data_IF_237251134111
#
_entry.id   IF_237251134111
#
_cell.length_a   1.000
_cell.length_b   1.000
_cell.length_c   1.000
_cell.angle_alpha   90.00
_cell.angle_beta   90.00
_cell.angle_gamma   90.00
#
_symmetry.space_group_name_H-M   'P 1'
#
loop_
_entity.id
_entity.type
_entity.pdbx_description
1 polymer ?
#
# COMPACT_ATOMS: atom_id res chain seq x y z
N UNK A 1 9.22 -9.64 -79.17
CA UNK A 1 9.90 -10.00 -77.94
C UNK A 1 9.44 -9.43 -76.53
N UNK A 2 9.04 -9.88 -76.00
CA UNK A 2 8.46 -9.77 -74.64
C UNK A 2 9.40 -9.86 -73.49
N UNK A 3 9.47 -8.70 -72.78
CA UNK A 3 10.18 -8.71 -71.18
C UNK A 3 9.47 -9.29 -70.24
N UNK A 4 8.86 -9.78 -69.24
CA UNK A 4 8.36 -10.53 -68.03
C UNK A 4 8.78 -9.89 -66.74
N UNK A 5 8.20 -8.91 -66.22
CA UNK A 5 8.52 -8.62 -64.69
C UNK A 5 7.97 -9.18 -63.96
N UNK A 6 9.19 -9.95 -63.11
CA UNK A 6 8.48 -11.11 -62.36
C UNK A 6 8.65 -10.49 -60.89
N UNK A 7 7.72 -9.65 -60.32
CA UNK A 7 8.41 -9.31 -59.09
C UNK A 7 7.84 -10.56 -57.91
N UNK A 8 8.69 -11.40 -57.67
CA UNK A 8 8.57 -12.54 -56.55
C UNK A 8 8.96 -12.10 -54.99
N UNK A 9 7.63 -11.53 -54.49
CA UNK A 9 7.45 -12.16 -53.27
C UNK A 9 7.56 -13.08 -52.79
N UNK A 10 9.15 -13.67 -51.96
CA UNK A 10 8.87 -14.50 -51.86
C UNK A 10 8.59 -14.76 -49.59
N UNK A 11 7.20 -15.34 -49.66
CA UNK A 11 6.78 -15.44 -48.66
C UNK A 11 7.94 -17.22 -48.37
N UNK A 12 8.77 -16.82 -46.99
CA UNK A 12 9.86 -18.12 -47.21
C UNK A 12 9.09 -18.93 -46.25
N UNK A 13 8.18 -19.91 -46.15
CA UNK A 13 7.00 -21.40 -45.81
C UNK A 13 8.22 -22.12 -45.23
N UNK A 14 9.09 -22.01 -44.04
CA UNK A 14 9.52 -23.52 -43.45
C UNK A 14 8.75 -24.61 -42.91
N UNK A 15 8.66 -25.16 -43.86
CA UNK A 15 8.29 -26.47 -43.50
C UNK A 15 8.75 -27.58 -43.12
N UNK A 16 9.20 -27.92 -41.86
CA UNK A 16 9.98 -28.94 -41.43
C UNK A 16 8.93 -29.89 -40.42
N UNK A 17 9.23 -30.71 -41.10
CA UNK A 17 8.94 -31.92 -39.89
C UNK A 17 10.57 -32.54 -39.22
N UNK A 18 9.75 -32.90 -37.61
CA UNK A 18 10.42 -33.88 -36.87
C UNK A 18 11.53 -33.21 -36.07
N UNK A 19 11.86 -33.28 -35.30
CA UNK A 19 12.89 -33.79 -34.05
C UNK A 19 14.42 -32.72 -34.92
N UNK A 20 15.12 -31.61 -34.42
CA UNK A 20 16.30 -31.65 -35.41
C UNK A 20 16.97 -30.33 -34.55
N UNK A 21 17.58 -29.95 -33.61
CA UNK A 21 18.23 -29.05 -33.22
C UNK A 21 19.09 -28.12 -34.00
N UNK A 22 18.51 -26.97 -34.43
CA UNK A 22 18.85 -26.57 -35.88
C UNK A 22 19.26 -24.99 -34.83
N UNK A 23 20.54 -24.92 -34.25
CA UNK A 23 21.11 -23.69 -34.21
C UNK A 23 21.32 -22.73 -35.17
N UNK A 24 20.35 -21.64 -35.95
CA UNK A 24 20.69 -20.83 -36.81
C UNK A 24 20.89 -19.68 -35.93
N UNK A 25 22.25 -19.34 -35.89
CA UNK A 25 22.91 -17.63 -36.11
C UNK A 25 22.90 -16.91 -37.21
N UNK A 26 21.71 -16.57 -37.65
CA UNK A 26 21.34 -15.97 -39.34
C UNK A 26 20.87 -14.64 -38.91
N UNK A 27 21.64 -13.83 -38.95
CA UNK A 27 21.20 -12.53 -39.51
C UNK A 27 20.21 -12.64 -40.62
N UNK A 28 18.85 -12.26 -39.95
CA UNK A 28 17.88 -12.06 -41.12
C UNK A 28 16.58 -10.83 -40.41
N UNK A 29 16.97 -9.76 -41.53
CA UNK A 29 15.97 -8.45 -40.85
C UNK A 29 14.38 -9.25 -41.96
N UNK A 30 13.84 -10.16 -41.89
CA UNK A 30 12.71 -10.83 -42.02
C UNK A 30 11.85 -10.95 -40.76
N UNK A 31 10.24 -11.04 -41.42
CA UNK A 31 9.25 -11.54 -40.39
C UNK A 31 9.14 -12.79 -40.51
N UNK A 32 9.44 -13.47 -39.06
CA UNK A 32 9.45 -15.22 -39.41
C UNK A 32 8.08 -15.19 -38.22
N UNK A 33 7.32 -16.39 -38.65
CA UNK A 33 5.94 -16.52 -38.41
C UNK A 33 6.15 -18.34 -38.09
N UNK A 34 5.89 -18.67 -36.10
CA UNK A 34 6.18 -19.93 -36.23
C UNK A 34 4.41 -20.88 -36.39
N UNK A 35 4.67 -21.83 -37.27
CA UNK A 35 3.78 -22.61 -37.68
C UNK A 35 2.74 -22.92 -36.41
N UNK A 36 1.39 -23.20 -36.42
CA UNK A 36 0.98 -24.00 -35.69
C UNK A 36 1.24 -25.14 -35.10
N UNK A 37 1.60 -25.24 -33.64
CA UNK A 37 2.08 -26.62 -32.82
C UNK A 37 3.68 -26.24 -33.53
N UNK A 38 4.14 -25.68 -33.76
CA UNK A 38 5.88 -25.81 -33.33
C UNK A 38 6.50 -25.19 -32.12
N UNK A 39 7.95 -25.53 -32.13
CA UNK A 39 8.74 -24.94 -30.82
C UNK A 39 10.18 -24.50 -32.19
N UNK A 40 10.05 -23.11 -31.53
CA UNK A 40 11.36 -22.47 -31.72
C UNK A 40 12.48 -22.51 -30.81
N UNK A 41 13.72 -22.30 -30.83
CA UNK A 41 14.50 -22.60 -29.53
C UNK A 41 16.25 -21.71 -30.07
N UNK A 42 16.64 -20.83 -28.69
CA UNK A 42 17.46 -19.81 -29.42
C UNK A 42 17.62 -19.29 -29.94
N UNK A 43 16.34 -18.52 -31.07
CA UNK A 43 16.06 -17.70 -31.57
C UNK A 43 17.19 -16.23 -31.11
N UNK A 44 17.27 -15.79 -32.14
CA UNK A 44 18.38 -14.00 -31.82
C UNK A 44 17.35 -13.54 -32.92
N UNK A 45 16.39 -11.71 -32.34
CA UNK A 45 16.22 -11.32 -33.10
C UNK A 45 16.65 -10.10 -33.44
N UNK A 46 17.71 -9.35 -34.32
CA UNK A 46 18.31 -8.52 -34.63
C UNK A 46 17.73 -7.25 -34.89
N UNK A 47 18.03 -5.98 -35.41
CA UNK A 47 17.81 -4.87 -35.97
C UNK A 47 16.57 -5.50 -37.24
N UNK A 48 15.16 -4.95 -37.36
CA UNK A 48 14.51 -4.95 -38.09
C UNK A 48 14.11 -6.54 -38.17
N UNK A 49 14.37 -7.37 -37.42
CA UNK A 49 14.02 -9.06 -37.53
C UNK A 49 12.48 -9.06 -36.33
N UNK A 50 11.78 -9.91 -36.72
CA UNK A 50 10.46 -9.96 -36.16
C UNK A 50 10.12 -11.63 -36.25
N UNK A 51 9.79 -11.89 -35.07
CA UNK A 51 9.29 -12.90 -34.51
C UNK A 51 7.40 -13.36 -33.93
N UNK A 52 6.88 -13.65 -35.16
CA UNK A 52 5.06 -13.91 -34.46
C UNK A 52 5.25 -15.28 -34.50
N UNK A 53 4.99 -15.57 -33.01
CA UNK A 53 4.59 -16.68 -31.70
C UNK A 53 2.70 -17.05 -32.51
N UNK A 54 2.35 -18.02 -33.11
CA UNK A 54 1.07 -17.56 -33.26
C UNK A 54 0.01 -19.31 -32.41
N UNK A 55 -0.91 -19.39 -32.62
CA UNK A 55 -1.72 -20.40 -31.89
C UNK A 55 -0.88 -21.78 -32.12
N UNK A 56 -0.74 -22.16 -31.03
CA UNK A 56 0.02 -23.62 -30.24
C UNK A 56 1.89 -23.10 -30.36
N UNK A 57 2.30 -22.23 -31.37
CA UNK A 57 3.66 -22.34 -31.84
C UNK A 57 4.58 -21.69 -30.00
N UNK A 58 5.41 -22.10 -29.56
CA UNK A 58 6.08 -22.38 -28.55
C UNK A 58 7.82 -21.32 -28.61
N UNK A 59 8.10 -20.56 -28.35
CA UNK A 59 9.36 -19.78 -28.46
C UNK A 59 9.85 -19.94 -27.28
N UNK A 60 11.24 -20.96 -27.28
CA UNK A 60 11.91 -20.76 -25.99
C UNK A 60 13.09 -19.74 -26.23
N UNK A 61 13.79 -19.42 -25.00
CA UNK A 61 15.15 -18.90 -25.03
C UNK A 61 15.56 -18.11 -26.05
N UNK A 62 14.48 -17.19 -26.65
CA UNK A 62 14.41 -15.81 -27.48
C UNK A 62 15.05 -14.79 -26.80
N UNK A 63 15.97 -14.38 -27.78
CA UNK A 63 16.51 -13.14 -27.38
C UNK A 63 16.18 -12.08 -28.53
N UNK A 64 15.40 -10.86 -27.87
CA UNK A 64 15.31 -9.82 -28.72
C UNK A 64 16.47 -8.64 -28.60
N UNK A 65 17.05 -8.21 -29.43
CA UNK A 65 18.46 -7.58 -29.41
C UNK A 65 17.42 -5.77 -29.67
N UNK A 66 18.34 -4.64 -29.97
CA UNK A 66 18.24 -3.88 -30.37
C UNK A 66 17.14 -4.03 -31.84
N UNK A 67 16.31 -2.87 -31.52
CA UNK A 67 15.24 -3.14 -33.04
C UNK A 67 14.81 -4.69 -33.17
N UNK A 68 14.89 -5.62 -32.70
CA UNK A 68 14.21 -6.81 -32.44
C UNK A 68 12.56 -6.47 -32.27
N UNK A 69 11.98 -7.91 -33.30
CA UNK A 69 10.14 -7.45 -32.53
C UNK A 69 10.12 -8.85 -32.20
N UNK A 70 9.80 -9.11 -31.17
CA UNK A 70 8.31 -10.59 -30.76
C UNK A 70 7.24 -10.34 -29.98
N UNK A 71 6.09 -10.94 -30.90
CA UNK A 71 4.83 -10.94 -30.98
C UNK A 71 4.42 -12.37 -30.17
N UNK A 72 3.74 -12.61 -29.64
CA UNK A 72 2.89 -13.89 -28.75
C UNK A 72 1.77 -12.95 -28.81
N UNK A 73 1.07 -14.30 -30.07
CA UNK A 73 -0.27 -13.65 -30.10
C UNK A 73 -1.13 -14.76 -29.31
N UNK A 74 -1.96 -15.06 -29.46
CA UNK A 74 -3.47 -15.93 -29.12
C UNK A 74 -3.06 -17.13 -29.47
N UNK A 75 -3.00 -17.71 -28.18
CA UNK A 75 -2.37 -19.40 -28.02
C UNK A 75 -0.83 -19.25 -28.25
N UNK A 76 -0.07 -18.28 -28.74
CA UNK A 76 1.31 -18.74 -28.57
C UNK A 76 1.72 -18.40 -27.10
N UNK A 77 3.38 -18.85 -26.82
CA UNK A 77 4.07 -19.38 -25.71
C UNK A 77 5.62 -18.83 -26.22
N UNK A 78 5.91 -17.81 -24.73
CA UNK A 78 6.89 -17.71 -25.15
C UNK A 78 7.88 -18.09 -23.75
N UNK A 79 9.25 -18.73 -23.86
CA UNK A 79 9.60 -19.37 -22.38
C UNK A 79 10.71 -18.86 -22.02
N UNK A 80 11.45 -18.18 -20.84
CA UNK A 80 12.91 -18.30 -20.61
C UNK A 80 13.54 -16.91 -21.89
N UNK A 81 12.48 -16.09 -22.49
CA UNK A 81 12.87 -15.30 -23.36
C UNK A 81 13.82 -14.05 -22.46
N UNK A 82 14.89 -13.53 -23.55
CA UNK A 82 15.33 -12.13 -23.06
C UNK A 82 14.99 -10.95 -24.07
N UNK A 83 14.53 -9.67 -23.50
CA UNK A 83 14.36 -8.13 -23.99
C UNK A 83 15.06 -7.64 -23.73
N UNK A 84 16.40 -7.78 -24.86
CA UNK A 84 17.57 -6.48 -24.14
C UNK A 84 17.02 -4.91 -24.81
N UNK A 85 18.45 -4.10 -23.82
CA UNK A 85 17.97 -3.05 -24.67
C UNK A 85 17.82 -2.96 -26.29
N UNK A 86 16.56 -1.47 -25.69
CA UNK A 86 15.70 -1.52 -27.46
C UNK A 86 15.51 -2.69 -28.75
N UNK A 87 15.21 -3.79 -27.74
CA UNK A 87 14.32 -5.13 -28.00
C UNK A 87 12.90 -4.57 -27.41
N UNK A 88 12.11 -5.33 -28.39
CA UNK A 88 10.45 -5.05 -27.81
C UNK A 88 9.77 -6.39 -27.70
N UNK A 89 9.23 -6.92 -26.79
CA UNK A 89 7.61 -7.98 -26.99
C UNK A 89 6.92 -8.13 -26.44
N UNK A 90 5.62 -8.09 -27.46
CA UNK A 90 4.71 -7.94 -27.54
C UNK A 90 3.70 -9.03 -26.73
N UNK A 91 3.01 -9.06 -25.77
CA UNK A 91 2.30 -10.30 -25.40
C UNK A 91 0.72 -10.11 -25.62
N UNK A 92 0.26 -10.35 -26.42
CA UNK A 92 -0.86 -9.36 -27.40
C UNK A 92 -2.28 -10.87 -26.82
N UNK A 93 -3.33 -10.07 -26.75
CA UNK A 93 -4.63 -10.99 -26.94
C UNK A 93 -4.70 -12.35 -26.55
N UNK A 94 -4.28 -13.20 -25.21
CA UNK A 94 -4.18 -14.63 -25.14
C UNK A 94 -3.38 -15.43 -25.19
N UNK A 95 -1.86 -14.64 -25.90
CA UNK A 95 -0.58 -14.77 -25.75
C UNK A 95 -0.13 -14.48 -24.24
N UNK A 96 1.07 -15.72 -23.72
CA UNK A 96 1.89 -16.22 -22.79
C UNK A 96 3.18 -15.83 -23.08
N UNK A 97 3.62 -15.68 -21.99
CA UNK A 97 4.81 -15.47 -21.15
C UNK A 97 5.87 -15.81 -20.59
N UNK A 98 6.58 -16.59 -19.88
CA UNK A 98 6.57 -17.14 -18.71
C UNK A 98 8.23 -17.16 -18.66
N UNK A 99 8.70 -16.60 -17.34
CA UNK A 99 10.61 -16.73 -16.94
C UNK A 99 11.03 -15.56 -18.17
N UNK A 100 10.07 -14.28 -18.46
CA UNK A 100 11.13 -13.42 -18.92
C UNK A 100 11.97 -12.65 -18.67
N UNK A 101 13.27 -12.23 -19.08
CA UNK A 101 14.03 -11.42 -18.33
C UNK A 101 13.62 -9.94 -19.20
N UNK A 102 13.32 -8.82 -19.05
CA UNK A 102 13.57 -7.63 -19.32
C UNK A 102 14.79 -6.48 -18.95
N UNK A 103 15.88 -7.12 -19.91
CA UNK A 103 17.08 -6.34 -19.72
C UNK A 103 17.65 -5.29 -20.06
N UNK A 104 16.73 -4.07 -19.99
CA UNK A 104 16.71 -2.76 -21.20
C UNK A 104 15.52 -2.68 -21.60
N UNK A 105 14.74 -3.40 -22.21
CA UNK A 105 14.12 -3.52 -23.21
C UNK A 105 12.90 -3.24 -23.13
N UNK A 106 11.38 -3.63 -24.14
CA UNK A 106 10.50 -3.45 -23.36
C UNK A 106 9.83 -4.42 -23.63
N UNK A 107 8.98 -4.78 -22.61
CA UNK A 107 7.72 -6.01 -22.52
C UNK A 107 6.12 -5.35 -22.16
N UNK A 108 5.29 -5.20 -23.81
CA UNK A 108 3.97 -5.11 -23.69
C UNK A 108 2.97 -5.88 -23.14
N UNK A 109 2.34 -5.74 -22.44
CA UNK A 109 1.64 -7.55 -21.96
C UNK A 109 0.03 -6.56 -22.24
N UNK A 110 -1.13 -7.11 -23.19
CA UNK A 110 -2.21 -6.47 -23.24
C UNK A 110 -3.19 -6.98 -23.67
N UNK A 111 -4.39 -6.50 -23.44
CA UNK A 111 -5.81 -7.12 -23.26
C UNK A 111 -5.84 -8.16 -22.18
N UNK A 112 -5.97 -9.50 -23.16
CA UNK A 112 -6.11 -10.91 -21.97
C UNK A 112 -4.77 -11.52 -21.92
N UNK A 113 -3.35 -11.03 -22.26
CA UNK A 113 -2.16 -11.51 -22.59
C UNK A 113 -1.53 -11.59 -20.67
N UNK A 114 -0.90 -12.48 -21.16
CA UNK A 114 -0.20 -12.74 -19.21
C UNK A 114 1.04 -13.02 -19.68
N UNK A 115 1.96 -12.54 -18.36
CA UNK A 115 3.38 -12.68 -18.19
C UNK A 115 3.28 -13.21 -16.79
N UNK A 116 4.03 -14.01 -16.72
CA UNK A 116 4.56 -14.86 -15.32
C UNK A 116 5.58 -14.59 -15.15
N UNK A 117 6.50 -14.57 -13.73
CA UNK A 117 7.81 -15.22 -13.16
C UNK A 117 9.02 -14.39 -13.73
N UNK A 118 8.68 -12.94 -14.62
CA UNK A 118 9.17 -12.05 -15.29
C UNK A 118 10.27 -11.28 -14.16
N UNK A 119 11.23 -10.98 -14.93
CA UNK A 119 12.00 -9.82 -13.79
C UNK A 119 13.23 -8.61 -14.68
N UNK A 120 13.00 -7.66 -13.99
CA UNK A 120 13.09 -6.32 -15.04
C UNK A 120 14.19 -5.69 -14.52
N UNK A 121 15.21 -5.43 -15.37
CA UNK A 121 16.69 -5.27 -14.80
C UNK A 121 17.11 -3.84 -16.01
N UNK A 122 18.44 -3.46 -15.37
CA UNK A 122 19.14 -2.63 -16.46
C UNK A 122 18.00 -1.56 -17.13
N UNK A 123 16.56 -0.76 -16.37
CA UNK A 123 16.36 0.33 -16.69
C UNK A 123 14.77 -0.35 -17.47
N UNK A 124 14.78 -1.63 -17.66
CA UNK A 124 13.85 -2.28 -18.17
C UNK A 124 12.47 -2.33 -18.24
N UNK A 125 11.20 -2.07 -19.17
CA UNK A 125 9.76 -1.82 -18.67
C UNK A 125 9.16 -3.14 -18.83
N UNK A 126 8.27 -3.27 -18.34
CA UNK A 126 7.27 -3.82 -18.62
C UNK A 126 5.31 -2.78 -18.63
N UNK A 127 5.21 -3.10 -19.31
CA UNK A 127 4.18 -2.98 -19.24
C UNK A 127 2.54 -3.33 -19.95
N UNK A 128 1.81 -3.56 -18.44
CA UNK A 128 0.64 -4.22 -18.58
C UNK A 128 -0.54 -3.78 -18.63
N UNK A 129 -1.55 -3.77 -19.72
CA UNK A 129 -2.54 -3.09 -20.14
C UNK A 129 -3.76 -3.78 -20.14
N UNK A 130 -5.20 -2.99 -20.48
CA UNK A 130 -6.08 -3.67 -20.66
C UNK A 130 -6.73 -4.99 -19.40
N UNK A 131 -6.82 -5.64 -19.97
CA UNK A 131 -7.56 -6.68 -18.85
C UNK A 131 -6.18 -8.14 -18.46
N UNK A 132 -5.05 -7.35 -18.99
CA UNK A 132 -3.70 -8.38 -19.04
C UNK A 132 -3.39 -8.35 -17.43
N UNK A 133 -2.51 -9.44 -17.38
CA UNK A 133 -1.76 -10.23 -16.35
C UNK A 133 -0.78 -10.24 -16.14
N UNK A 134 -0.23 -9.81 -14.82
CA UNK A 134 1.41 -10.08 -14.79
C UNK A 134 1.34 -10.82 -13.47
N UNK A 135 1.89 -11.49 -12.91
CA UNK A 135 2.05 -12.09 -12.03
C UNK A 135 3.80 -12.85 -11.47
N UNK A 136 4.50 -13.03 -10.25
CA UNK A 136 5.59 -13.02 -9.55
C UNK A 136 6.82 -12.29 -10.65
N UNK A 137 6.45 -10.97 -10.94
CA UNK A 137 7.31 -10.61 -11.85
C UNK A 137 8.44 -9.54 -9.97
N UNK A 138 9.46 -10.22 -10.68
CA UNK A 138 10.44 -9.08 -10.02
C UNK A 138 10.99 -7.76 -10.54
N UNK A 139 11.08 -6.72 -9.89
CA UNK A 139 11.46 -5.49 -10.42
C UNK A 139 12.60 -5.02 -9.46
N UNK A 140 13.70 -4.94 -10.19
CA UNK A 140 14.88 -4.52 -9.61
C UNK A 140 15.67 -3.41 -9.98
N UNK A 141 15.59 -2.96 -11.11
CA UNK A 141 16.13 -1.69 -12.00
C UNK A 141 15.40 -1.60 -13.00
N UNK A 142 14.01 -0.89 -12.92
CA UNK A 142 13.20 -0.30 -14.09
C UNK A 142 12.00 -0.24 -13.47
N UNK A 143 11.30 -0.51 -14.55
CA UNK A 143 9.77 0.38 -14.18
C UNK A 143 8.67 -1.36 -14.54
N UNK A 144 7.94 -1.57 -13.74
CA UNK A 144 6.44 -2.27 -13.93
C UNK A 144 5.65 -1.35 -13.90
N UNK A 145 4.86 -0.80 -15.11
CA UNK A 145 3.96 -0.31 -15.45
C UNK A 145 2.64 -0.84 -15.53
N UNK A 146 1.55 -0.67 -14.55
CA UNK A 146 0.02 -1.55 -14.44
C UNK A 146 -1.27 -0.69 -14.89
N UNK A 147 -1.58 -0.23 -15.90
CA UNK A 147 -2.83 0.39 -16.34
C UNK A 147 -4.11 -0.25 -17.24
N UNK A 148 -5.05 0.57 -17.22
CA UNK A 148 -5.78 0.05 -18.15
C UNK A 148 -7.18 -0.99 -17.39
N UNK A 149 -7.64 -0.97 -16.25
CA UNK A 149 -7.62 -2.57 -15.74
C UNK A 149 -6.60 -3.36 -15.43
N UNK A 150 -5.32 -3.50 -16.05
CA UNK A 150 -4.92 -4.40 -16.09
C UNK A 150 -4.12 -5.21 -14.56
N UNK A 151 -4.11 -6.54 -14.18
CA UNK A 151 -3.69 -6.96 -12.87
C UNK A 151 -2.40 -7.35 -12.80
N UNK A 152 -1.59 -6.83 -11.65
CA UNK A 152 -0.74 -7.33 -10.79
C UNK A 152 -0.26 -8.09 -9.20
N UNK A 153 -0.01 -9.00 -9.63
CA UNK A 153 -0.01 -10.57 -8.62
C UNK A 153 1.47 -10.71 -7.71
N UNK A 154 1.82 -10.91 -6.83
CA UNK A 154 2.86 -10.97 -6.29
C UNK A 154 3.94 -10.38 -6.89
N UNK A 155 3.98 -9.50 -6.92
CA UNK A 155 5.42 -8.73 -7.64
C UNK A 155 6.26 -8.31 -6.39
N UNK A 156 7.14 -8.14 -6.49
CA UNK A 156 8.37 -7.63 -6.00
C UNK A 156 9.19 -6.86 -6.40
N UNK A 157 9.79 -5.47 -5.88
CA UNK A 157 9.98 -4.69 -6.09
C UNK A 157 11.19 -4.02 -5.35
N UNK A 158 12.50 -4.32 -5.57
CA UNK A 158 13.57 -3.74 -4.75
C UNK A 158 14.68 -2.79 -5.54
N UNK A 159 16.09 -2.53 -4.86
CA UNK A 159 17.15 -1.56 -5.29
C UNK A 159 16.32 -0.63 -6.40
N UNK A 160 16.64 -0.25 -7.43
CA UNK A 160 15.94 1.06 -8.07
C UNK A 160 14.83 0.41 -8.95
N UNK A 161 14.29 -0.55 -8.60
CA UNK A 161 12.87 -0.94 -8.97
C UNK A 161 11.49 -0.01 -8.50
N UNK A 162 10.52 0.37 -9.88
CA UNK A 162 9.46 1.15 -8.97
C UNK A 162 8.03 0.60 -10.10
N UNK A 163 7.11 0.17 -9.48
CA UNK A 163 5.96 -0.43 -9.86
C UNK A 163 4.91 0.90 -9.97
N UNK A 164 4.78 1.40 -10.87
CA UNK A 164 3.81 2.39 -11.33
C UNK A 164 1.93 2.02 -11.67
N UNK A 165 1.40 1.99 -11.13
CA UNK A 165 0.19 2.08 -11.28
C UNK A 165 -0.96 3.58 -11.20
N UNK A 166 -0.80 4.11 -11.98
CA UNK A 166 -1.63 5.92 -12.21
C UNK A 166 -2.52 5.86 -13.34
N UNK A 167 -3.35 4.83 -13.28
CA UNK A 167 -4.85 4.88 -13.87
C UNK A 167 -5.63 4.37 -12.92
N UNK A 168 -7.24 4.54 -13.12
CA UNK A 168 -8.39 4.15 -12.54
C UNK A 168 -8.46 2.76 -12.95
N UNK A 169 -8.33 1.58 -11.91
CA UNK A 169 -9.35 -0.06 -11.68
C UNK A 169 -8.04 -0.76 -11.84
N UNK A 170 -6.66 -0.22 -11.50
CA UNK A 170 -5.90 -1.55 -11.52
C UNK A 170 -5.81 -2.32 -10.08
N UNK A 171 -5.93 -3.45 -10.54
CA UNK A 171 -5.48 -4.48 -9.43
C UNK A 171 -4.50 -5.29 -9.00
N UNK A 172 -3.45 -4.31 -7.40
CA UNK A 172 -2.17 -4.98 -7.11
C UNK A 172 -2.25 -6.04 -5.82
N UNK A 173 -1.88 -6.75 -6.37
CA UNK A 173 -2.06 -7.84 -5.24
C UNK A 173 -0.59 -8.87 -4.86
N UNK A 174 -0.19 -8.80 -3.42
CA UNK A 174 0.31 -9.50 -2.94
C UNK A 174 1.62 -8.72 -3.06
N UNK A 175 1.95 -7.47 -3.19
CA UNK A 175 2.77 -6.56 -3.81
C UNK A 175 4.12 -6.60 -2.57
N UNK A 176 5.07 -6.50 -2.64
CA UNK A 176 6.74 -6.31 -1.81
C UNK A 176 7.23 -5.97 -2.15
N UNK A 177 7.66 -4.50 -1.39
CA UNK A 177 8.65 -3.78 -1.68
C UNK A 177 9.80 -3.19 -0.66
N UNK A 178 10.88 -3.41 -0.83
CA UNK A 178 11.81 -3.40 -0.26
C UNK A 178 13.10 -2.82 -0.54
N UNK A 179 13.77 -2.75 0.68
CA UNK A 179 15.09 -1.84 0.20
C UNK A 179 15.44 -0.54 0.16
N UNK A 180 15.79 -0.19 -1.19
CA UNK A 180 15.49 1.19 -2.19
C UNK A 180 14.49 1.27 -3.16
N UNK A 181 13.69 0.18 -3.44
CA UNK A 181 12.51 -0.33 -4.10
C UNK A 181 11.55 1.27 -3.94
N UNK A 182 10.68 1.14 -4.97
CA UNK A 182 9.61 2.41 -5.39
C UNK A 182 8.36 2.01 -5.81
N UNK A 183 7.23 2.66 -5.28
CA UNK A 183 5.95 2.97 -5.99
C UNK A 183 5.38 3.68 -5.90
N UNK A 184 4.71 4.21 -6.88
CA UNK A 184 3.35 4.64 -7.28
C UNK A 184 2.14 4.60 -7.87
N UNK A 185 1.07 4.49 -6.56
CA UNK A 185 0.27 4.04 -6.35
C UNK A 185 -0.91 5.41 -6.39
N UNK A 186 -1.46 5.64 -7.41
CA UNK A 186 -2.52 6.71 -7.78
C UNK A 186 -4.49 6.12 -8.22
N UNK A 187 -5.10 7.10 -7.65
CA UNK A 187 -6.38 7.15 -7.69
C UNK A 187 -7.11 5.42 -8.33
N UNK A 188 -8.10 5.43 -7.73
CA UNK A 188 -8.95 4.38 -7.67
C UNK A 188 -8.63 2.84 -7.77
N UNK A 189 -7.44 2.86 -7.16
CA UNK A 189 -6.79 1.17 -7.46
C UNK A 189 -7.14 0.85 -6.40
N UNK A 190 -7.29 -0.85 -6.49
CA UNK A 190 -7.50 -1.95 -5.19
C UNK A 190 -5.91 -2.22 -5.30
N UNK A 191 -5.54 -2.33 -4.25
CA UNK A 191 -3.87 -2.91 -3.37
C UNK A 191 -4.86 -3.90 -2.01
N UNK A 192 -3.95 -5.11 -2.66
CA UNK A 192 -4.27 -5.79 -1.40
C UNK A 192 -3.17 -7.20 -1.28
N UNK A 193 -2.93 -7.27 0.28
CA UNK A 193 -2.01 -7.86 0.73
C UNK A 193 -0.36 -7.35 0.33
N UNK A 194 -0.42 -6.09 1.13
CA UNK A 194 1.31 -5.48 0.63
C UNK A 194 1.98 -5.61 1.52
N UNK A 195 3.19 -5.44 1.48
CA UNK A 195 4.29 -5.32 2.24
C UNK A 195 4.91 -4.17 1.54
N UNK A 196 5.06 -3.10 2.42
CA UNK A 196 5.50 -1.54 1.63
C UNK A 196 6.28 -1.57 2.99
N UNK A 197 7.87 -1.80 2.78
CA UNK A 197 9.15 -1.33 3.00
C UNK A 197 9.97 -0.40 2.48
N UNK A 198 9.76 -0.03 1.42
CA UNK A 198 10.94 0.99 0.29
C UNK A 198 10.69 2.17 0.80
N UNK A 199 11.12 2.86 -0.27
CA UNK A 199 11.57 4.52 -0.46
C UNK A 199 10.07 4.18 -1.52
N UNK A 200 8.75 4.98 -0.43
CA UNK A 200 7.76 5.73 -1.32
C UNK A 200 7.76 7.13 -2.33
N UNK A 201 7.17 7.13 -3.35
CA UNK A 201 6.88 8.16 -3.54
C UNK A 201 5.15 8.34 -4.37
N UNK A 202 4.25 9.02 -3.04
CA UNK A 202 3.29 9.15 -3.36
C UNK A 202 2.15 7.97 -3.83
N UNK A 203 1.81 7.23 -2.39
CA UNK A 203 0.74 6.54 -3.08
C UNK A 203 -0.57 7.09 -2.41
N UNK A 204 -1.11 7.50 -3.15
CA UNK A 204 -2.96 8.10 -3.11
C UNK A 204 -3.66 7.21 -2.84
N UNK A 205 -4.26 6.49 -2.16
CA UNK A 205 -5.48 6.32 -2.51
C UNK A 205 -6.55 7.28 -3.16
N UNK A 206 -7.06 7.74 -3.75
CA UNK A 206 -8.14 8.69 -4.00
C UNK A 206 -9.37 8.00 -4.45
N UNK A 207 -10.37 7.54 -3.77
CA UNK A 207 -11.65 6.70 -3.96
C UNK A 207 -11.08 5.36 -4.17
N UNK A 208 -9.88 4.91 -4.32
CA UNK A 208 -9.27 3.60 -4.19
C UNK A 208 -9.50 2.76 -2.52
N UNK A 209 -8.94 1.79 -2.98
CA UNK A 209 -9.21 0.75 -1.27
C UNK A 209 -7.79 -0.04 -1.48
N UNK A 210 -7.31 0.20 -0.13
CA UNK A 210 -6.22 -0.58 0.27
C UNK A 210 -6.76 -1.74 1.41
N UNK A 211 -6.55 -3.26 1.45
CA UNK A 211 -6.65 -3.84 2.12
C UNK A 211 -5.59 -4.76 2.85
N UNK A 212 -5.68 -5.13 4.18
CA UNK A 212 -4.66 -6.03 4.43
C UNK A 212 -2.86 -5.37 4.10
N UNK A 213 -2.81 -4.37 4.43
CA UNK A 213 -1.15 -3.74 4.37
C UNK A 213 -1.00 -3.60 5.10
N UNK A 214 0.55 -3.93 4.90
CA UNK A 214 1.73 -3.50 5.81
C UNK A 214 2.27 -2.70 5.54
N UNK A 215 2.60 -1.19 6.46
CA UNK A 215 3.29 -0.09 5.93
C UNK A 215 4.68 -0.17 7.19
N UNK A 216 6.17 -0.55 6.36
CA UNK A 216 7.10 -0.35 7.48
C UNK A 216 8.34 0.28 7.02
N UNK A 217 9.63 0.10 7.14
CA UNK A 217 10.97 0.85 7.14
C UNK A 217 10.93 2.40 7.11
N UNK A 218 10.29 3.19 7.61
CA UNK A 218 9.25 4.69 7.44
C UNK A 218 9.08 4.88 5.68
N UNK A 219 8.90 3.55 5.63
CA UNK A 219 7.58 4.14 4.07
C UNK A 219 6.42 5.06 4.77
N UNK A 220 5.85 5.75 3.77
CA UNK A 220 4.83 6.36 4.09
C UNK A 220 3.62 5.85 3.23
N UNK A 221 2.34 6.14 3.55
CA UNK A 221 0.90 6.21 2.67
C UNK A 221 -0.02 7.07 3.29
N UNK A 222 -0.43 7.76 1.87
CA UNK A 222 -1.24 8.83 1.92
C UNK A 222 -2.94 8.37 1.70
N UNK A 223 -3.95 8.42 2.30
CA UNK A 223 -4.93 8.08 1.62
C UNK A 223 -5.80 9.36 1.80
N UNK A 224 -6.43 9.66 0.58
CA UNK A 224 -6.86 11.43 -0.23
C UNK A 224 -8.50 10.79 -0.02
N UNK A 225 -8.86 11.72 -0.61
CA UNK A 225 -10.42 12.00 -0.60
C UNK A 225 -11.09 11.03 -1.18
N UNK A 226 -11.95 10.22 -0.68
CA UNK A 226 -12.78 9.24 -1.03
C UNK A 226 -12.10 7.45 -1.19
N UNK A 227 -10.62 7.81 -0.79
CA UNK A 227 -9.63 6.67 -0.57
C UNK A 227 -9.92 5.94 0.93
N UNK A 228 -9.90 4.50 0.71
CA UNK A 228 -10.15 3.51 2.03
C UNK A 228 -9.03 2.22 2.13
N UNK A 229 -9.09 2.40 3.65
CA UNK A 229 -7.65 1.44 4.09
C UNK A 229 -8.29 0.92 5.32
N UNK A 230 -8.00 -0.80 5.06
CA UNK A 230 -8.74 -1.46 5.94
C UNK A 230 -7.30 -2.43 6.39
N UNK A 231 -7.68 -2.81 7.48
CA UNK A 231 -6.67 -4.12 8.19
C UNK A 231 -5.27 -3.72 7.89
N UNK A 232 -5.13 -2.94 8.33
CA UNK A 232 -3.88 -2.36 7.91
C UNK A 232 -2.86 -2.44 8.95
N UNK A 233 -1.91 -2.66 9.11
CA UNK A 233 -0.61 -2.47 10.22
C UNK A 233 0.79 -2.14 9.58
N UNK A 234 1.01 -0.69 11.00
CA UNK A 234 1.80 -0.06 10.74
C UNK A 234 3.01 -0.45 11.60
N UNK A 235 4.28 -0.80 11.67
CA UNK A 235 5.44 -1.11 11.91
C UNK A 235 6.82 -0.47 11.75
N UNK A 236 7.50 -0.33 11.99
CA UNK A 236 9.32 0.01 12.16
C UNK A 236 9.24 1.21 11.28
N UNK A 237 8.38 2.58 12.04
CA UNK A 237 8.04 3.77 11.65
C UNK A 237 7.11 4.05 10.55
N UNK A 238 6.82 3.20 10.16
CA UNK A 238 5.45 3.30 8.99
C UNK A 238 4.67 4.55 9.49
N UNK A 239 4.14 4.93 8.51
CA UNK A 239 3.28 6.65 8.24
C UNK A 239 2.07 6.02 7.59
N UNK A 240 1.16 6.53 7.68
CA UNK A 240 -0.10 6.86 7.41
C UNK A 240 -0.81 8.07 7.53
N UNK A 241 -0.98 8.76 6.50
CA UNK A 241 -1.81 10.25 6.19
C UNK A 241 -3.38 10.14 6.21
N UNK A 242 -4.27 10.13 6.61
CA UNK A 242 -5.41 10.52 5.92
C UNK A 242 -5.98 11.58 5.92
N UNK A 243 -5.96 12.17 4.79
CA UNK A 243 -6.45 13.54 4.13
C UNK A 243 -8.00 13.43 4.33
N UNK A 244 -8.60 14.81 3.92
CA UNK A 244 -10.26 14.95 3.66
C UNK A 244 -10.47 14.34 3.47
N UNK A 245 -11.58 13.42 3.73
CA UNK A 245 -12.57 12.57 2.94
C UNK A 245 -11.79 11.36 2.64
N UNK A 246 -10.67 10.88 3.18
CA UNK A 246 -9.96 9.63 3.28
C UNK A 246 -10.99 8.99 4.60
N UNK A 247 -10.80 7.96 4.81
CA UNK A 247 -10.83 7.12 5.83
C UNK A 247 -9.95 5.48 5.65
N UNK A 248 -9.83 5.44 7.16
CA UNK A 248 -9.24 3.88 7.31
C UNK A 248 -9.77 3.43 8.67
N UNK A 249 -10.12 2.06 8.72
CA UNK A 249 -10.90 0.75 9.74
C UNK A 249 -9.46 -0.25 9.64
N UNK A 250 -10.00 -0.64 11.02
CA UNK A 250 -9.14 -1.90 11.68
C UNK A 250 -7.32 -1.67 11.74
N UNK A 251 -6.39 -0.46 12.27
CA UNK A 251 -5.51 -0.13 11.77
C UNK A 251 -5.11 -0.61 12.98
N UNK A 252 -3.64 -1.29 12.79
CA UNK A 252 -2.84 -1.68 13.71
C UNK A 252 -1.22 -1.03 14.11
N UNK A 253 -1.27 0.09 14.88
CA UNK A 253 0.21 1.18 14.98
C UNK A 253 1.05 0.50 15.26
N UNK A 254 2.59 -0.39 15.45
CA UNK A 254 3.29 -0.72 16.28
C UNK A 254 4.80 0.49 16.25
N UNK A 255 5.59 0.14 16.89
CA UNK A 255 7.22 0.68 16.72
C UNK A 255 7.41 1.89 16.43
N UNK A 256 7.04 2.36 16.91
CA UNK A 256 6.74 4.11 16.53
C UNK A 256 6.47 4.80 15.55
N UNK A 257 5.82 3.91 15.03
CA UNK A 257 4.85 4.33 13.85
C UNK A 257 3.56 5.66 14.00
N UNK A 258 3.49 6.17 12.87
CA UNK A 258 2.64 6.80 12.85
C UNK A 258 1.11 7.03 12.37
N UNK A 259 0.10 7.56 12.57
CA UNK A 259 -1.43 8.17 12.28
C UNK A 259 -1.76 9.76 12.11
N UNK A 260 -2.10 9.92 11.25
CA UNK A 260 -2.28 11.41 10.94
C UNK A 260 -3.84 11.02 10.49
N UNK A 261 -4.71 11.74 11.35
CA UNK A 261 -6.07 12.10 10.68
C UNK A 261 -6.42 13.13 10.33
N UNK A 262 -6.91 13.74 9.28
CA UNK A 262 -6.42 15.12 9.10
C UNK A 262 -8.09 15.67 9.22
N UNK A 263 -8.63 16.86 8.89
CA UNK A 263 -9.71 17.55 9.35
C UNK A 263 -10.84 17.09 7.80
N UNK A 264 -11.77 16.49 8.39
CA UNK A 264 -13.04 15.68 7.20
C UNK A 264 -12.84 14.69 6.88
N UNK A 265 -11.65 13.79 7.30
CA UNK A 265 -10.92 12.05 7.42
C UNK A 265 -11.47 11.64 8.35
N UNK A 266 -11.49 10.36 8.64
CA UNK A 266 -11.77 9.26 9.64
C UNK A 266 -11.03 7.97 9.50
N UNK A 267 -11.12 7.71 11.25
CA UNK A 267 -10.58 6.49 11.73
C UNK A 267 -11.14 5.63 12.71
N UNK A 268 -11.65 4.25 12.67
CA UNK A 268 -12.54 3.31 12.89
C UNK A 268 -10.98 2.15 13.35
N UNK A 269 -11.66 1.62 14.91
CA UNK A 269 -11.17 0.20 15.02
C UNK A 269 -9.91 0.76 15.52
N UNK A 270 -8.54 1.52 15.69
CA UNK A 270 -7.81 1.72 15.61
C UNK A 270 -6.57 1.64 16.89
N UNK A 271 -5.66 0.82 16.63
CA UNK A 271 -4.92 0.05 17.48
C UNK A 271 -3.81 0.73 17.83
N UNK A 272 -3.07 0.99 18.53
CA UNK A 272 -1.94 1.85 19.26
C UNK A 272 -0.91 1.22 20.10
N UNK A 273 -0.46 0.78 20.01
CA UNK A 273 0.76 -0.04 20.45
C UNK A 273 2.13 0.47 20.62
N UNK A 274 2.89 0.14 21.91
CA UNK A 274 4.31 0.53 22.04
C UNK A 274 5.10 1.86 22.20
N UNK A 275 5.47 2.77 20.69
CA UNK A 275 5.57 3.85 20.92
C UNK A 275 5.28 4.75 19.54
N UNK A 276 3.47 4.12 19.11
CA UNK A 276 3.20 4.74 18.08
C UNK A 276 2.61 5.67 18.40
N UNK A 277 1.92 6.84 17.52
CA UNK A 277 1.29 8.06 17.45
C UNK A 277 0.05 8.21 16.76
N UNK A 278 -0.81 8.60 17.08
CA UNK A 278 -1.85 9.13 16.43
C UNK A 278 -2.37 10.38 16.81
N UNK A 279 -2.39 11.46 15.63
CA UNK A 279 -2.54 13.07 15.82
C UNK A 279 -4.48 13.07 15.17
N UNK A 280 -5.52 13.08 15.56
CA UNK A 280 -6.75 13.49 14.63
C UNK A 280 -7.03 15.20 15.00
N UNK A 281 -7.10 15.28 14.06
CA UNK A 281 -8.25 16.84 13.58
C UNK A 281 -9.00 16.67 12.66
N UNK A 282 -9.91 15.09 12.12
CA UNK A 282 -10.88 14.63 11.91
C UNK A 282 -11.69 14.36 13.12
N UNK A 283 -11.97 12.79 12.96
CA UNK A 283 -13.13 12.15 13.57
C UNK A 283 -12.42 10.69 13.81
N UNK A 284 -12.19 9.93 15.27
CA UNK A 284 -12.18 8.39 15.25
C UNK A 284 -13.05 8.17 16.49
N UNK A 285 -13.09 6.51 16.05
CA UNK A 285 -13.97 5.88 16.83
C UNK A 285 -13.44 4.29 17.09
N UNK A 286 -13.70 3.90 18.08
CA UNK A 286 -13.06 2.65 18.20
C UNK A 286 -11.88 2.38 18.81
N UNK A 287 -11.06 3.21 19.46
CA UNK A 287 -9.87 3.35 19.44
C UNK A 287 -9.30 3.19 20.56
N UNK A 288 -8.19 1.96 20.44
CA UNK A 288 -7.43 1.42 21.73
C UNK A 288 -5.96 1.60 21.68
N UNK A 289 -5.97 2.32 22.93
CA UNK A 289 -4.54 3.15 23.08
C UNK A 289 -3.74 2.55 24.24
N UNK A 290 -2.62 1.45 23.91
CA UNK A 290 -1.90 0.74 24.69
C UNK A 290 -0.51 1.22 24.63
N UNK A 291 -0.36 2.28 23.62
CA UNK A 291 1.14 3.63 23.43
C UNK A 291 1.34 4.45 24.37
N UNK A 292 2.39 4.89 24.75
CA UNK A 292 2.91 5.83 25.65
C UNK A 292 2.87 6.95 24.75
N UNK A 293 3.04 6.22 23.38
CA UNK A 293 3.76 7.66 22.39
C UNK A 293 5.38 7.72 22.28
N UNK A 294 5.77 9.01 21.91
CA UNK A 294 6.83 9.07 21.41
C UNK A 294 7.17 10.40 22.65
N UNK A 295 8.59 10.69 22.77
CA UNK A 295 9.18 12.33 23.67
C UNK A 295 8.78 12.88 22.55
N UNK A 296 8.06 12.95 21.61
CA UNK A 296 7.98 14.39 21.13
C UNK A 296 6.05 14.32 20.85
N UNK A 297 5.13 12.94 20.71
CA UNK A 297 3.88 12.93 20.46
C UNK A 297 3.23 12.24 21.67
N UNK A 298 2.34 12.39 22.31
CA UNK A 298 1.60 11.27 22.75
C UNK A 298 1.02 10.07 22.36
N UNK A 299 0.76 8.86 22.64
CA UNK A 299 0.26 8.08 22.15
C UNK A 299 -1.36 8.11 21.21
N UNK A 300 -2.08 9.13 21.71
CA UNK A 300 -3.20 9.93 21.17
C UNK A 300 -3.75 10.93 21.27
N UNK A 301 -3.47 11.95 20.53
CA UNK A 301 -3.13 13.50 20.35
C UNK A 301 -4.60 14.13 19.16
N UNK A 302 -5.52 14.80 20.31
CA UNK A 302 -6.48 14.89 19.43
C UNK A 302 -6.57 16.37 19.68
N UNK A 303 -6.63 17.14 18.11
CA UNK A 303 -6.96 18.51 17.79
C UNK A 303 -7.77 19.19 17.89
N UNK A 304 -7.62 20.41 17.93
CA UNK A 304 -9.23 21.65 18.45
C UNK A 304 -9.69 21.28 17.07
N UNK A 305 -11.19 21.03 17.31
CA UNK A 305 -12.56 20.55 16.18
C UNK A 305 -12.37 19.22 16.07
N UNK A 306 -11.30 18.30 16.51
CA UNK A 306 -11.25 17.15 16.44
C UNK A 306 -12.50 16.55 17.34
N UNK A 307 -13.22 14.73 17.27
CA UNK A 307 -13.66 14.25 18.09
C UNK A 307 -13.17 12.89 18.00
N UNK A 308 -13.02 12.31 19.35
CA UNK A 308 -13.02 10.65 19.33
C UNK A 308 -14.15 9.84 20.37
N UNK A 309 -14.61 8.60 20.17
CA UNK A 309 -15.65 8.24 20.67
C UNK A 309 -15.35 6.27 20.88
N UNK A 310 -15.82 6.54 21.77
CA UNK A 310 -14.93 4.55 22.61
C UNK A 310 -13.87 4.43 22.24
N UNK A 311 -13.50 5.35 23.31
CA UNK A 311 -11.71 5.05 23.13
C UNK A 311 -11.55 4.08 25.06
N UNK A 312 -10.64 3.35 24.70
CA UNK A 312 -9.73 2.33 25.33
C UNK A 312 -8.46 2.79 26.18
N UNK A 313 -8.06 3.27 26.71
CA UNK A 313 -6.97 3.63 27.65
C UNK A 313 -6.39 2.85 28.47
N UNK A 314 -4.99 2.10 27.93
CA UNK A 314 -4.67 0.91 28.70
C UNK A 314 -2.63 0.86 29.17
N UNK A 315 -2.81 0.23 29.90
CA UNK A 315 -1.55 0.35 30.69
C UNK A 315 -0.67 1.60 30.81
N UNK A 316 0.31 1.84 29.86
CA UNK A 316 1.32 3.26 29.79
C UNK A 316 0.85 3.92 28.15
N UNK A 317 -0.84 3.62 27.94
CA UNK A 317 -1.16 4.24 26.92
C UNK A 317 -1.34 5.92 27.51
N UNK A 318 -1.29 6.95 26.50
CA UNK A 318 -1.38 8.35 26.91
C UNK A 318 -2.23 9.04 25.62
N UNK A 319 -2.96 10.00 26.43
CA UNK A 319 -4.09 10.35 25.71
C UNK A 319 -4.16 12.30 26.16
N UNK A 320 -3.73 12.71 24.80
CA UNK A 320 -3.69 14.22 24.87
C UNK A 320 -5.13 14.73 24.18
N UNK A 321 -6.18 15.42 25.09
CA UNK A 321 -6.77 16.12 24.49
C UNK A 321 -6.35 17.96 24.18
N UNK A 322 -6.33 18.65 23.15
CA UNK A 322 -6.16 19.47 23.11
C UNK A 322 -7.37 20.51 22.99
N UNK A 323 -7.30 22.11 23.57
CA UNK A 323 -8.10 23.09 23.32
C UNK A 323 -9.51 22.93 22.18
N UNK A 324 -10.71 22.74 22.45
CA UNK A 324 -11.54 22.99 21.73
C UNK A 324 -11.90 21.10 21.42
N UNK A 325 -11.01 20.35 21.57
CA UNK A 325 -11.21 19.08 21.34
C UNK A 325 -12.31 17.93 21.95
N UNK A 326 -13.06 16.96 21.71
CA UNK A 326 -14.09 16.36 21.81
C UNK A 326 -13.88 14.54 22.69
N UNK A 327 -13.73 14.60 23.34
CA UNK A 327 -13.68 12.80 23.60
C UNK A 327 -14.89 12.19 24.45
N UNK A 328 -15.74 11.19 23.76
CA UNK A 328 -17.39 10.78 24.42
C UNK A 328 -16.54 9.49 24.83
N UNK A 329 -17.16 8.35 25.51
CA UNK A 329 -17.44 7.52 26.01
C UNK A 329 -15.80 6.39 26.05
N UNK A 330 -15.09 7.27 27.32
CA UNK A 330 -13.68 7.01 27.73
C UNK A 330 -13.28 6.22 28.13
N UNK A 331 -12.82 4.84 28.62
CA UNK A 331 -12.74 4.01 29.41
C UNK A 331 -10.86 4.11 29.45
N UNK A 332 -10.62 4.03 31.08
CA UNK A 332 -9.05 4.03 31.11
C UNK A 332 -9.17 3.03 31.86
N UNK A 333 -8.18 1.59 31.41
CA UNK A 333 -7.84 0.92 32.35
C UNK A 333 -6.42 0.51 32.93
N UNK A 334 -6.01 1.87 32.22
CA UNK A 334 -4.36 2.22 32.98
C UNK A 334 -4.10 3.59 32.04
N UNK A 335 -2.75 3.65 32.36
CA UNK A 335 -2.47 5.21 31.37
C UNK A 335 -2.79 6.54 31.76
N UNK A 336 -2.41 7.68 30.88
CA UNK A 336 -2.79 8.86 31.46
C UNK A 336 -3.75 9.95 29.92
N UNK A 337 -4.91 10.09 30.98
CA UNK A 337 -5.25 11.20 29.85
C UNK A 337 -5.19 12.62 30.39
N UNK A 338 -4.88 13.91 29.70
CA UNK A 338 -4.65 15.10 29.74
C UNK A 338 -5.91 15.75 28.75
N UNK A 339 -7.07 16.79 29.35
CA UNK A 339 -7.54 17.45 29.22
C UNK A 339 -7.15 18.59 29.38
N UNK A 340 -6.76 19.29 27.89
CA UNK A 340 -6.62 20.92 28.22
C UNK A 340 -7.76 21.88 28.34
N UNK A 341 -6.92 23.31 28.73
CA UNK A 341 -8.94 24.06 29.02
C UNK A 341 -9.01 24.29 27.56
N UNK A 342 -10.51 24.13 27.34
CA UNK A 342 -11.57 24.01 26.16
C UNK A 342 -11.84 22.54 26.12
N UNK A 343 -10.93 21.65 26.07
CA UNK A 343 -11.58 19.98 25.74
C UNK A 343 -12.76 19.88 26.29
N UNK A 344 -13.34 18.83 25.86
CA UNK A 344 -14.72 18.31 26.29
C UNK A 344 -14.61 16.97 26.44
N UNK A 345 -15.07 16.15 27.76
CA UNK A 345 -15.13 14.81 27.74
C UNK A 345 -16.78 14.57 28.16
N UNK A 346 -17.30 13.53 27.30
CA UNK A 346 -18.62 13.25 28.26
C UNK A 346 -18.21 11.13 28.30
N UNK A 347 -19.07 11.16 29.41
CA UNK A 347 -18.91 9.69 29.77
C UNK A 347 -17.41 9.47 29.82
N UNK A 348 -16.96 9.21 31.04
CA UNK A 348 -15.36 8.60 31.77
C UNK A 348 -15.60 7.81 32.81
N UNK A 349 -15.05 6.14 32.09
CA UNK A 349 -15.05 5.41 33.31
C UNK A 349 -13.31 5.30 33.04
N UNK A 350 -13.05 5.15 34.86
CA UNK A 350 -11.51 5.26 34.84
C UNK A 350 -11.58 3.88 36.17
N UNK A 351 -10.57 2.87 35.72
CA UNK A 351 -10.60 1.40 36.43
C UNK A 351 -8.80 0.99 36.22
N UNK A 352 -9.22 0.49 37.66
CA UNK A 352 -7.62 0.25 37.47
C UNK A 352 -6.49 1.41 38.25
N UNK A 353 -5.13 1.22 37.60
CA UNK A 353 -4.21 2.61 37.93
C UNK A 353 -4.12 3.49 36.66
N UNK A 354 -4.94 4.33 36.51
CA UNK A 354 -5.21 5.45 35.79
C UNK A 354 -5.02 6.82 36.60
N UNK A 355 -4.52 7.79 35.26
CA UNK A 355 -3.83 9.20 35.97
C UNK A 355 -4.56 9.85 34.59
N UNK A 356 -5.69 10.71 35.58
CA UNK A 356 -6.29 12.00 34.88
C UNK A 356 -5.05 13.48 34.72
N UNK A 357 -5.41 14.27 34.34
CA UNK A 357 -4.89 15.56 34.58
C UNK A 357 -5.51 16.36 33.49
N UNK A 358 -6.77 17.11 34.26
CA UNK A 358 -8.02 18.19 33.57
C UNK A 358 -7.52 19.64 34.02
N UNK A 359 -7.99 20.43 32.80
CA UNK A 359 -7.17 21.75 32.87
C UNK A 359 -8.28 22.31 33.40
N UNK A 360 -7.96 23.74 34.20
CA UNK A 360 -9.37 24.77 33.93
C UNK A 360 -9.63 24.69 32.63
N UNK A 361 -11.09 24.97 32.91
CA UNK A 361 -11.58 25.28 31.98
C UNK A 361 -12.10 24.06 30.66
N UNK A 362 -11.61 22.77 31.08
CA UNK A 362 -12.25 21.85 30.66
C UNK A 362 -13.49 21.42 30.66
N UNK A 363 -14.25 20.78 30.18
CA UNK A 363 -15.33 20.48 30.74
C UNK A 363 -15.68 18.62 30.59
N UNK A 364 -16.19 18.55 31.74
CA UNK A 364 -16.46 17.20 32.23
C UNK A 364 -18.06 16.78 32.32
N UNK A 365 -18.51 16.17 31.49
CA UNK A 365 -20.07 15.74 31.35
C UNK A 365 -20.39 14.17 31.26
N UNK A 366 -21.81 13.93 31.38
CA UNK A 366 -22.10 12.89 31.70
C UNK A 366 -21.88 11.87 32.84
N UNK A 367 -21.67 10.32 32.64
CA UNK A 367 -21.54 9.78 33.89
C UNK A 367 -19.68 9.63 34.07
N UNK A 368 -19.63 9.61 34.92
CA UNK A 368 -18.31 9.50 35.56
C UNK A 368 -17.73 8.52 36.68
N UNK A 369 -17.64 7.61 35.95
CA UNK A 369 -17.47 6.10 36.84
C UNK A 369 -15.88 6.00 37.70
N UNK A 370 -15.38 5.44 38.70
CA UNK A 370 -14.35 5.44 38.93
C UNK A 370 -14.05 3.88 39.81
N UNK A 371 -13.88 2.78 39.28
CA UNK A 371 -13.41 1.29 39.77
C UNK A 371 -11.78 1.40 40.03
N UNK A 372 -11.17 0.48 41.15
CA UNK A 372 -10.40 0.22 41.38
C UNK A 372 -9.55 1.09 42.08
N UNK A 373 -8.04 1.21 42.05
CA UNK A 373 -7.57 2.04 42.34
C UNK A 373 -7.04 3.41 40.96
N UNK A 374 -7.84 4.39 41.54
CA UNK A 374 -7.54 5.29 40.36
C UNK A 374 -7.49 6.82 41.52
N UNK A 375 -6.49 7.38 40.19
CA UNK A 375 -6.08 8.62 40.89
C UNK A 375 -6.52 9.41 39.79
N UNK A 376 -7.75 10.77 40.25
CA UNK A 376 -7.98 11.23 39.57
C UNK A 376 -7.17 12.99 39.85
N UNK A 377 -6.76 13.53 39.11
CA UNK A 377 -5.35 14.40 39.07
C UNK A 377 -4.43 14.24 38.26
N UNK A 378 -3.62 14.49 37.43
CA UNK A 378 -2.18 14.54 37.09
C UNK A 378 -1.35 14.85 38.10
N UNK A 379 -0.14 14.80 38.04
CA UNK A 379 1.26 15.22 38.74
C UNK A 379 1.39 16.05 38.71
N UNK A 380 0.42 17.16 37.97
CA UNK A 380 0.47 18.92 38.19
C UNK A 380 -0.75 19.28 38.89
N UNK A 381 -0.75 19.76 40.23
CA UNK A 381 -1.34 20.85 41.05
C UNK A 381 -3.34 20.34 41.08
N UNK A 382 -3.00 19.41 41.89
CA UNK A 382 -4.46 18.52 42.61
C UNK A 382 -5.09 20.16 42.48
N UNK A 383 -4.85 20.96 42.96
CA UNK A 383 -5.86 21.90 43.27
C UNK A 383 -6.85 22.54 42.63
N UNK A 384 -6.19 22.03 41.58
CA UNK A 384 -7.36 22.71 40.03
C UNK A 384 -8.28 22.08 39.04
N UNK A 385 -7.98 20.93 39.32
CA UNK A 385 -8.64 19.62 38.56
C UNK A 385 -10.55 19.97 38.81
N UNK A 386 -10.89 20.18 39.70
CA UNK A 386 -12.12 20.27 40.51
C UNK A 386 -12.36 22.34 40.21
N UNK A 387 -11.90 22.86 40.20
CA UNK A 387 -12.33 24.28 40.53
C UNK A 387 -13.50 24.72 39.49
N UNK A 388 -13.45 24.22 38.45
CA UNK A 388 -13.63 24.90 37.29
C UNK A 388 -14.54 23.97 36.04
N UNK A 389 -14.23 22.17 36.30
CA UNK A 389 -14.60 21.64 35.33
C UNK A 389 -15.70 21.20 36.02
N UNK A 390 -17.29 21.39 35.23
CA UNK A 390 -18.58 20.88 35.31
C UNK A 390 -18.57 19.12 35.40
N UNK A 391 -18.60 18.35 36.39
CA UNK A 391 -18.78 17.09 36.79
C UNK A 391 -20.66 16.96 37.37
N UNK A 392 -21.14 16.17 36.02
CA UNK A 392 -22.45 16.11 36.40
C UNK A 392 -22.97 15.02 37.07
N UNK A 393 -22.24 14.04 37.03
CA UNK A 393 -22.03 12.68 37.86
C UNK A 393 -20.83 11.85 37.74
N UNK A 394 -20.39 12.09 39.29
CA UNK A 394 -19.13 11.20 39.82
C UNK A 394 -19.35 9.74 40.49
N UNK A 395 -19.07 8.72 40.53
CA UNK A 395 -19.47 7.60 40.75
C UNK A 395 -18.38 6.51 41.28
N UNK A 396 -17.61 6.13 42.78
CA UNK A 396 -16.78 5.99 43.14
C UNK A 396 -17.25 4.57 43.76
N UNK A 397 -16.70 3.21 43.23
CA UNK A 397 -17.17 2.33 43.56
C UNK A 397 -16.62 1.64 44.99
N UNK A 398 -16.98 0.69 45.86
CA UNK A 398 -16.50 0.59 46.74
C UNK A 398 -15.05 -0.47 46.78
N UNK A 399 -13.43 -0.13 47.54
CA UNK A 399 -12.61 -0.38 47.60
C UNK A 399 -11.86 0.17 46.69
N UNK A 400 -12.13 1.73 46.28
CA UNK A 400 -11.34 2.75 45.57
C UNK A 400 -10.99 4.19 46.56
N UNK A 401 -9.52 3.79 46.50
CA UNK A 401 -9.01 4.89 46.48
C UNK A 401 -8.61 6.09 45.67
N UNK A 402 -9.69 6.75 45.77
CA UNK A 402 -9.82 8.36 44.97
C UNK A 402 -9.27 9.65 45.90
N UNK A 403 -7.90 10.05 44.96
CA UNK A 403 -7.61 11.33 45.78
C UNK A 403 -8.41 12.58 44.88
N UNK A 404 -8.61 12.97 45.93
CA UNK A 404 -9.07 14.53 45.35
C UNK A 404 -8.09 15.66 45.63
N UNK A 405 -7.71 16.70 44.74
CA UNK A 405 -7.06 17.61 45.50
C UNK A 405 -7.60 19.05 46.35
N UNK A 406 -7.04 20.03 46.59
CA UNK A 406 -7.40 20.34 47.94
C UNK A 406 -8.83 22.17 47.69
N UNK A 407 -9.08 21.71 46.43
CA UNK A 407 -9.95 22.50 46.23
C UNK A 407 -11.66 22.43 45.49
N UNK A 408 -11.62 21.54 46.44
CA UNK A 408 -13.39 21.03 46.32
C UNK A 408 -13.76 22.02 47.36
N UNK A 409 -14.56 23.12 46.79
CA UNK A 409 -15.00 24.57 47.92
C UNK A 409 -16.26 24.32 47.39
#
# INVERSE_FOLDING_TARGET
VSGDDGSDSGEGNIGGDGSGDTGDTGDSGGSETTPTSSTVNNTVINNGGTLNVETGGIANMTEVNEGGVMNINKGGEANSSTVNTGGTANINDGGNAYSTTVDGGTMNVKDSGSAASSTITKGGKIIASGTSMVSETAVLDGTLEVKDNATALNTTVSGNGMLEASQAQEAITGLTVTDTGSYHLTTNNNVQNADLYGKHYDTLFSNGAGTGIIVGGSSQLDVMSGGKLADTVLQHKGTVNVQNGGSINNTVANDSSNITIAAGASAVGTTLNGTSSMTVSGTAADTIVNSSGSTAAKGLEVNNGASVSNTSINGSGTVLLKNGSMANDTVMNGGVLTAENGAKLENLEIKGKAETAIDNGASLSGAVTVSGSATLGGSYDYGKIFSDAAINSLTVTEGVNAKFGNSLN
#
